data_IF_315750877238
#
_entry.id   IF_315750877238
#
_cell.length_a   1.000
_cell.length_b   1.000
_cell.length_c   1.000
_cell.angle_alpha   90.00
_cell.angle_beta   90.00
_cell.angle_gamma   90.00
#
_symmetry.space_group_name_H-M   'P 1'
#
loop_
_entity.id
_entity.type
_entity.pdbx_description
1 polymer ?
#
# COMPACT_ATOMS: atom_id res chain seq x y z
N UNK A 1 -5.50 -22.14 2.55
CA UNK A 1 -3.91 -21.93 3.01
C UNK A 1 -2.82 -21.19 1.98
N UNK A 2 -2.96 -21.57 0.54
CA UNK A 2 -2.42 -21.18 -0.51
C UNK A 2 -3.06 -19.60 -0.76
N UNK A 3 -3.87 -19.26 -0.81
CA UNK A 3 -4.59 -17.82 -1.05
C UNK A 3 -3.62 -16.82 -0.22
N UNK A 4 -4.19 -17.44 0.96
CA UNK A 4 -3.54 -16.40 2.35
C UNK A 4 -2.04 -16.21 1.90
N UNK A 5 -1.56 -17.07 1.35
CA UNK A 5 0.31 -16.41 1.56
C UNK A 5 0.35 -15.74 -0.20
N UNK A 6 -0.25 -16.54 -1.21
CA UNK A 6 -0.71 -15.38 -2.24
C UNK A 6 -0.89 -13.91 -1.92
N UNK A 7 -2.16 -14.00 -1.19
CA UNK A 7 -2.54 -12.50 -0.77
C UNK A 7 -1.35 -11.54 -0.13
N UNK A 8 -0.68 -12.11 0.88
CA UNK A 8 0.29 -12.02 1.87
C UNK A 8 1.52 -11.07 1.02
N UNK A 9 1.83 -12.39 0.29
CA UNK A 9 3.32 -11.47 -0.69
C UNK A 9 2.92 -10.42 -1.72
N UNK A 10 1.43 -10.45 -2.42
CA UNK A 10 1.20 -9.69 -3.43
C UNK A 10 0.90 -7.85 -2.56
N UNK A 11 0.25 -7.89 -1.24
CA UNK A 11 0.28 -7.27 -0.32
C UNK A 11 1.29 -6.58 0.08
N UNK A 12 2.59 -7.39 0.27
CA UNK A 12 3.84 -6.37 0.75
C UNK A 12 4.24 -5.82 -0.80
N UNK A 13 3.98 -6.39 -1.94
CA UNK A 13 4.67 -6.28 -3.37
C UNK A 13 3.93 -4.82 -3.59
N UNK A 14 2.43 -4.57 -3.33
CA UNK A 14 1.90 -3.44 -4.01
C UNK A 14 2.11 -2.38 -2.51
N UNK A 15 2.19 -2.84 -1.55
CA UNK A 15 2.36 -1.71 -0.26
C UNK A 15 3.97 -1.28 -0.49
N UNK A 16 5.09 -1.93 -1.08
CA UNK A 16 6.02 -1.26 -1.47
C UNK A 16 6.16 -0.21 -2.36
N UNK A 17 5.27 -0.60 -3.62
CA UNK A 17 5.19 -0.18 -4.33
C UNK A 17 4.51 1.29 -4.25
N UNK A 18 3.41 1.23 -3.21
CA UNK A 18 2.90 2.77 -3.28
C UNK A 18 3.81 3.31 -2.46
N UNK A 19 4.60 3.02 -1.54
CA UNK A 19 5.50 3.28 -1.05
C UNK A 19 6.39 4.09 -1.33
N UNK A 20 7.22 3.18 -2.51
CA UNK A 20 8.05 3.69 -3.15
C UNK A 20 7.64 5.11 -4.17
N UNK A 21 6.52 4.83 -5.03
CA UNK A 21 5.98 6.40 -5.59
C UNK A 21 5.44 7.27 -4.44
N UNK A 22 5.22 7.55 -3.72
CA UNK A 22 4.84 8.16 -2.76
C UNK A 22 6.49 8.73 -1.86
N UNK A 23 7.02 8.12 -1.92
CA UNK A 23 8.92 8.81 -1.85
C UNK A 23 9.06 9.64 -2.90
N UNK A 24 8.95 9.41 -4.25
CA UNK A 24 9.33 9.71 -5.73
C UNK A 24 8.38 11.12 -5.88
N UNK A 25 7.25 11.33 -5.47
CA UNK A 25 6.13 12.33 -5.30
C UNK A 25 6.66 13.29 -4.47
N UNK A 26 7.49 12.99 -3.41
CA UNK A 26 7.82 14.19 -2.34
C UNK A 26 6.93 13.84 -1.27
N UNK A 27 6.15 12.82 -1.26
CA UNK A 27 5.19 12.85 0.11
C UNK A 27 5.86 12.90 1.33
N UNK A 28 6.96 11.98 1.53
CA UNK A 28 7.67 12.28 3.00
C UNK A 28 7.85 13.64 3.11
N UNK A 29 8.61 14.48 2.10
CA UNK A 29 8.84 16.15 2.16
C UNK A 29 7.56 16.78 3.01
N UNK A 30 6.61 16.61 2.12
CA UNK A 30 5.09 16.98 2.97
C UNK A 30 5.02 16.47 4.39
N UNK A 31 5.51 15.78 4.76
CA UNK A 31 5.38 14.78 5.98
C UNK A 31 5.92 15.04 7.05
N UNK A 32 7.47 15.53 6.92
CA UNK A 32 8.39 16.67 7.52
C UNK A 32 8.15 17.85 7.13
N UNK A 33 7.70 18.73 6.61
CA UNK A 33 7.58 19.95 6.67
C UNK A 33 6.29 20.32 7.58
N UNK A 34 5.01 19.53 7.67
CA UNK A 34 3.91 19.61 8.13
C UNK A 34 3.64 20.04 10.02
N UNK A 35 4.10 21.06 10.32
CA UNK A 35 3.82 21.62 11.31
C UNK A 35 2.56 21.13 12.41
N UNK A 36 2.60 20.92 13.83
CA UNK A 36 2.48 19.98 14.91
C UNK A 36 0.97 19.75 14.66
N UNK A 37 -0.20 20.05 14.44
CA UNK A 37 -1.28 19.03 14.26
C UNK A 37 -1.70 18.31 12.76
N UNK A 38 -1.10 19.28 11.88
CA UNK A 38 -1.10 18.14 10.39
C UNK A 38 -0.21 17.03 10.43
N UNK A 39 0.68 17.08 10.85
CA UNK A 39 1.51 15.91 11.15
C UNK A 39 0.90 14.77 11.21
N UNK A 40 0.24 14.23 12.12
CA UNK A 40 -0.73 13.17 12.33
C UNK A 40 -1.56 12.92 11.38
N UNK A 41 -2.71 13.75 10.87
CA UNK A 41 -3.36 13.79 9.73
C UNK A 41 -2.61 13.21 8.74
N UNK A 42 -1.49 13.67 8.60
CA UNK A 42 -1.03 13.25 6.81
C UNK A 42 -0.16 11.88 7.57
N UNK A 43 0.40 11.75 8.45
CA UNK A 43 0.82 10.35 8.77
C UNK A 43 -0.23 9.26 8.43
N UNK A 44 -1.21 9.21 8.61
CA UNK A 44 -2.76 8.47 8.49
C UNK A 44 -2.64 8.36 6.97
N UNK A 45 -2.78 9.67 6.40
CA UNK A 45 -2.93 9.49 5.26
C UNK A 45 -1.65 8.67 4.26
N UNK A 46 -0.36 8.95 4.90
CA UNK A 46 0.37 8.12 4.43
C UNK A 46 0.56 6.51 4.17
N UNK A 47 -0.14 6.23 5.76
CA UNK A 47 -0.22 5.38 6.54
C UNK A 47 -1.27 4.37 5.44
N UNK A 48 -2.58 4.69 5.52
CA UNK A 48 -3.98 4.25 4.57
C UNK A 48 -3.56 4.22 3.18
N UNK A 49 -2.48 5.49 2.39
CA UNK A 49 -2.35 5.20 0.76
C UNK A 49 -1.47 3.95 0.73
N UNK A 50 -0.53 3.46 1.80
CA UNK A 50 0.50 2.39 1.72
C UNK A 50 -0.11 1.03 1.60
N UNK A 51 -1.25 1.23 3.08
CA UNK A 51 -2.25 -0.01 3.03
C UNK A 51 -3.27 -0.67 2.17
N UNK A 52 -3.16 0.60 1.72
CA UNK A 52 -4.64 0.62 0.56
C UNK A 52 -3.92 0.04 -0.74
N UNK A 53 -2.76 0.74 -1.28
CA UNK A 53 -1.99 0.26 -1.76
C UNK A 53 -1.72 -1.33 -2.31
N UNK A 54 -1.72 -1.81 -1.20
CA UNK A 54 -1.23 -2.90 -0.71
C UNK A 54 -2.53 -4.13 -0.70
N UNK A 55 -3.67 -3.68 -0.18
CA UNK A 55 -4.94 -4.32 -0.31
C UNK A 55 -5.34 -4.22 -1.78
N UNK A 56 -4.98 -3.41 -2.59
CA UNK A 56 -5.23 -3.17 -4.15
C UNK A 56 -4.74 -4.55 -4.49
N UNK A 57 -3.08 -4.40 -4.40
CA UNK A 57 -2.34 -5.73 -4.61
C UNK A 57 -2.66 -6.90 -4.48
N UNK A 58 -2.99 -7.32 -3.09
CA UNK A 58 -3.24 -8.93 -3.00
C UNK A 58 -4.66 -9.07 -3.50
N UNK A 59 -5.36 -8.20 -3.20
CA UNK A 59 -6.99 -8.38 -4.25
C UNK A 59 -7.12 -9.03 -5.04
N UNK A 60 -6.26 -7.99 -6.38
CA UNK A 60 -6.00 -7.85 -7.54
C UNK A 60 -5.73 -9.66 -7.78
N UNK A 61 -4.07 -9.90 -7.12
CA UNK A 61 -3.54 -11.35 -7.02
C UNK A 61 -4.50 -12.51 -6.62
N UNK A 62 -5.05 -12.44 -5.95
CA UNK A 62 -6.43 -13.62 -5.88
C UNK A 62 -7.50 -13.59 -6.43
N UNK A 63 -7.80 -12.54 -7.59
CA UNK A 63 -8.89 -12.71 -8.18
C UNK A 63 -8.13 -13.28 -9.51
N UNK A 64 -6.90 -13.18 -9.85
CA UNK A 64 -6.45 -13.51 -10.80
C UNK A 64 -6.12 -14.70 -10.40
N UNK A 65 -5.38 -15.15 -9.60
CA UNK A 65 -5.60 -16.21 -9.01
C UNK A 65 -6.74 -17.50 -9.32
N UNK A 66 -8.01 -16.77 -9.23
CA UNK A 66 -9.38 -17.48 -8.88
C UNK A 66 -9.87 -17.44 -11.15
N UNK A 67 -8.89 -17.11 -11.04
CA UNK A 67 -9.53 -16.91 -13.20
C UNK A 67 -8.75 -17.89 -14.07
N UNK A 68 -6.91 -18.29 -13.16
CA UNK A 68 -6.59 -18.93 -13.59
C UNK A 68 -6.69 -20.25 -13.09
N UNK A 69 -7.12 -20.52 -12.32
CA UNK A 69 -8.04 -21.83 -11.64
C UNK A 69 -9.39 -21.72 -12.07
N UNK A 70 -10.26 -21.68 -13.09
CA UNK A 70 -11.61 -22.02 -13.30
C UNK A 70 -11.66 -23.74 -12.70
#
# INVERSE_FOLDING_TARGET
MQSAKIFAWWFVVGATMALSIIMLQGGIREVMQAQGSLWEVKLVELFTAVMGGGLLGGCVALILARIKKP
#
